data_IF_818353159388
#
_entry.id   IF_818353159388
#
_cell.length_a   1.000
_cell.length_b   1.000
_cell.length_c   1.000
_cell.angle_alpha   90.00
_cell.angle_beta   90.00
_cell.angle_gamma   90.00
#
_symmetry.space_group_name_H-M   'P 1'
#
loop_
_entity.id
_entity.type
_entity.pdbx_description
1 polymer ?
#
# COMPACT_ATOMS: atom_id res chain seq x y z
N UNK A 1 -17.82 -12.71 -11.28
CA UNK A 1 -17.01 -14.35 -10.13
C UNK A 1 -15.62 -13.25 -9.98
N UNK A 2 -15.41 -12.79 -8.92
CA UNK A 2 -14.12 -12.76 -8.18
C UNK A 2 -14.43 -11.93 -6.72
N UNK A 3 -15.09 -12.77 -6.18
CA UNK A 3 -15.46 -12.19 -5.00
C UNK A 3 -14.26 -12.89 -3.54
N UNK A 4 -13.05 -12.68 -3.98
CA UNK A 4 -11.78 -13.17 -3.41
C UNK A 4 -11.51 -12.24 -2.55
N UNK A 5 -11.53 -11.61 -1.40
CA UNK A 5 -10.63 -10.74 -0.97
C UNK A 5 -9.13 -10.97 -1.10
N UNK A 6 -8.64 -9.91 -1.64
CA UNK A 6 -7.18 -10.48 -1.85
C UNK A 6 -6.68 -9.91 -0.62
N UNK A 7 -5.81 -10.65 -0.32
CA UNK A 7 -4.93 -10.68 1.15
C UNK A 7 -3.25 -9.89 0.72
N UNK A 8 -2.81 -8.51 1.33
CA UNK A 8 -1.52 -8.04 0.97
C UNK A 8 -0.83 -9.27 1.42
N UNK A 9 0.70 -9.34 0.92
CA UNK A 9 1.79 -9.46 1.92
C UNK A 9 1.80 -9.91 2.75
N UNK A 10 1.90 -10.13 4.15
CA UNK A 10 1.25 -9.99 5.75
C UNK A 10 3.22 -9.95 6.25
N UNK A 11 3.26 -8.91 7.26
CA UNK A 11 3.89 -9.23 8.20
C UNK A 11 3.54 -8.76 9.46
N UNK A 12 3.44 -9.97 10.56
CA UNK A 12 3.11 -10.19 11.81
C UNK A 12 4.17 -10.10 12.62
N UNK A 13 3.86 -9.15 13.86
CA UNK A 13 4.98 -8.66 14.82
C UNK A 13 4.24 -9.05 16.04
N UNK A 14 4.45 -8.95 17.47
CA UNK A 14 3.51 -8.55 18.66
C UNK A 14 3.56 -7.22 18.78
N UNK A 15 4.26 -5.88 18.04
CA UNK A 15 3.75 -4.32 18.10
C UNK A 15 3.39 -4.09 16.63
N UNK A 16 3.11 -4.75 15.88
CA UNK A 16 2.18 -4.25 14.66
C UNK A 16 2.03 -5.63 13.11
N UNK A 17 1.22 -5.43 12.28
CA UNK A 17 0.68 -5.72 11.58
C UNK A 17 1.04 -5.01 10.79
N UNK A 18 1.56 -5.62 9.52
CA UNK A 18 1.66 -4.68 8.35
C UNK A 18 1.67 -5.60 7.01
N UNK A 19 0.44 -5.01 6.32
CA UNK A 19 -0.06 -5.36 5.27
C UNK A 19 0.64 -4.67 4.03
N UNK A 20 1.31 -5.52 3.17
CA UNK A 20 2.40 -5.38 1.84
C UNK A 20 1.29 -5.36 0.30
N UNK A 21 0.97 -4.26 0.02
CA UNK A 21 0.75 -4.22 -1.42
C UNK A 21 2.28 -3.88 -2.18
N UNK A 22 2.74 -4.38 -3.50
CA UNK A 22 3.83 -4.84 -4.36
C UNK A 22 3.81 -4.42 -5.72
N UNK A 23 3.73 -3.23 -5.86
CA UNK A 23 3.38 -3.43 -8.05
C UNK A 23 5.40 -3.17 -8.55
N UNK A 24 4.93 -3.31 -9.70
CA UNK A 24 6.53 -3.65 -10.59
C UNK A 24 6.33 -1.90 -11.79
N UNK A 25 5.71 -3.03 -12.40
CA UNK A 25 5.21 -1.78 -13.52
C UNK A 25 4.04 -1.46 -13.84
N UNK A 26 3.24 -2.29 -13.39
CA UNK A 26 1.62 -2.38 -13.05
C UNK A 26 0.72 -0.67 -13.11
N UNK A 27 1.11 0.31 -11.90
CA UNK A 27 0.91 1.37 -12.05
C UNK A 27 1.14 2.30 -13.09
N UNK A 28 1.81 2.10 -13.98
CA UNK A 28 2.18 2.49 -15.37
C UNK A 28 1.38 2.44 -16.20
N UNK A 29 0.14 1.32 -16.20
CA UNK A 29 -1.05 1.45 -16.70
C UNK A 29 -2.02 1.78 -15.92
N UNK A 30 -3.43 2.43 -16.85
CA UNK A 30 -4.18 2.82 -15.94
C UNK A 30 -5.08 2.26 -14.92
N UNK A 31 -5.67 2.48 -14.00
CA UNK A 31 -6.84 1.21 -13.32
C UNK A 31 -8.11 2.23 -13.11
N UNK A 32 -8.91 1.34 -13.54
CA UNK A 32 -10.34 1.66 -13.54
C UNK A 32 -10.76 1.19 -12.22
N UNK A 33 -11.56 2.40 -11.53
CA UNK A 33 -12.34 2.26 -10.02
C UNK A 33 -13.47 1.10 -10.02
N UNK A 34 -13.27 0.19 -9.41
CA UNK A 34 -14.07 -1.01 -9.47
C UNK A 34 -14.29 -1.80 -8.12
N UNK A 35 -15.81 -1.51 -7.38
CA UNK A 35 -15.88 -1.15 -6.17
C UNK A 35 -16.94 -2.53 -6.21
N UNK A 36 -17.24 -4.18 -5.29
CA UNK A 36 -18.31 -5.26 -5.33
C UNK A 36 -19.08 -4.52 -4.35
N UNK A 37 -20.52 -4.85 -4.52
CA UNK A 37 -21.26 -4.75 -3.21
C UNK A 37 -21.41 -5.51 -2.23
N UNK A 38 -20.15 -6.62 -1.68
CA UNK A 38 -19.39 -6.39 -0.79
C UNK A 38 -18.13 -5.33 -0.16
N UNK A 39 -17.53 -4.49 -0.95
CA UNK A 39 -16.71 -3.48 -0.74
C UNK A 39 -17.86 -2.68 0.14
N UNK A 40 -19.01 -1.96 -0.42
CA UNK A 40 -20.26 -1.31 0.08
C UNK A 40 -20.81 -2.41 1.94
N UNK A 41 -20.89 -3.17 2.09
CA UNK A 41 -21.48 -4.25 2.97
C UNK A 41 -20.38 -4.14 3.79
N UNK A 42 -19.04 -4.13 4.13
CA UNK A 42 -17.88 -3.87 4.26
C UNK A 42 -17.67 -2.82 5.52
N UNK A 43 -18.58 -1.61 4.94
CA UNK A 43 -18.03 -0.36 5.50
C UNK A 43 -19.90 0.50 6.23
N UNK A 44 -21.05 -0.94 6.06
CA UNK A 44 -22.15 0.25 6.24
C UNK A 44 -22.16 -0.15 7.77
N UNK A 45 -21.79 -0.83 8.41
CA UNK A 45 -21.53 -0.85 9.99
C UNK A 45 -20.05 -0.39 10.58
N UNK A 46 -19.42 0.31 9.70
CA UNK A 46 -18.02 1.27 10.25
C UNK A 46 -18.09 2.35 10.47
N UNK A 47 -17.66 3.36 11.41
CA UNK A 47 -17.44 4.57 11.90
C UNK A 47 -16.38 5.01 10.50
N UNK A 48 -17.14 6.44 9.86
CA UNK A 48 -16.11 6.76 8.97
C UNK A 48 -15.19 7.91 9.17
N UNK A 49 -14.41 7.01 8.22
CA UNK A 49 -12.64 7.53 8.09
C UNK A 49 -12.08 7.88 7.06
N UNK A 50 -10.72 8.08 6.72
CA UNK A 50 -10.12 8.80 5.42
C UNK A 50 -10.39 8.25 4.00
N UNK A 51 -10.17 6.30 4.71
CA UNK A 51 -10.49 5.47 3.40
C UNK A 51 -11.91 5.41 2.88
N UNK A 52 -12.52 5.71 4.05
CA UNK A 52 -13.91 5.23 3.31
C UNK A 52 -14.62 6.06 2.78
N UNK A 53 -14.25 7.74 2.94
CA UNK A 53 -14.63 8.93 2.66
C UNK A 53 -13.56 8.80 0.95
N UNK A 54 -12.56 8.01 1.02
CA UNK A 54 -11.99 7.94 -0.40
C UNK A 54 -12.53 7.30 -1.48
N UNK A 55 -13.22 5.73 -1.06
CA UNK A 55 -13.95 5.22 -1.77
C UNK A 55 -14.95 5.58 -2.11
N UNK A 56 -15.65 6.54 -1.21
CA UNK A 56 -17.01 7.16 -2.28
C UNK A 56 -16.52 8.38 -2.95
N UNK A 57 -15.45 9.13 -2.87
CA UNK A 57 -15.24 10.01 -3.72
C UNK A 57 -14.59 9.39 -5.29
N UNK A 58 -14.05 7.92 -5.39
CA UNK A 58 -13.86 7.57 -6.14
C UNK A 58 -15.14 6.55 -6.50
N UNK A 59 -15.75 6.18 -6.26
CA UNK A 59 -16.99 5.83 -6.44
C UNK A 59 -17.90 6.75 -6.99
N UNK A 60 -18.63 8.25 -6.81
CA UNK A 60 -19.21 8.82 -7.26
C UNK A 60 -18.49 9.87 -8.63
N UNK A 61 -17.13 9.27 -8.80
CA UNK A 61 -16.15 9.81 -9.22
C UNK A 61 -15.75 11.69 -9.20
N UNK A 62 -15.80 11.87 -8.03
CA UNK A 62 -15.35 13.50 -7.96
C UNK A 62 -14.19 13.77 -8.13
N UNK A 63 -13.16 12.49 -8.06
CA UNK A 63 -11.70 12.33 -8.69
C UNK A 63 -11.23 11.23 -8.79
N UNK A 64 -9.59 10.94 -9.08
CA UNK A 64 -9.59 9.43 -9.68
C UNK A 64 -8.09 9.50 -10.10
N UNK A 65 -7.29 8.60 -9.91
CA UNK A 65 -5.71 8.04 -10.57
C UNK A 65 -5.33 7.60 -11.48
N UNK A 66 -4.56 8.14 -12.45
CA UNK A 66 -4.30 7.84 -13.38
C UNK A 66 -3.16 6.75 -13.57
N UNK A 67 -2.60 6.69 -12.57
CA UNK A 67 -1.22 5.75 -11.89
C UNK A 67 -1.78 4.96 -10.87
N UNK A 68 -1.72 5.54 -9.61
CA UNK A 68 -2.42 4.47 -8.42
C UNK A 68 -3.88 3.91 -8.75
N UNK A 69 -3.77 2.24 -8.66
CA UNK A 69 -4.63 1.66 -8.37
C UNK A 69 -5.19 1.86 -6.98
N UNK A 70 -6.04 2.80 -6.58
CA UNK A 70 -6.28 3.42 -5.40
C UNK A 70 -7.41 1.73 -4.66
N UNK A 71 -8.28 1.84 -5.93
CA UNK A 71 -9.30 0.98 -5.58
C UNK A 71 -8.92 -0.78 -5.36
N UNK A 72 -7.65 -1.01 -5.43
CA UNK A 72 -6.79 -2.09 -5.05
C UNK A 72 -6.20 -1.58 -3.51
N UNK A 73 -5.96 -0.43 -3.19
CA UNK A 73 -5.19 -0.17 -1.90
C UNK A 73 -6.77 -0.03 -1.07
N UNK A 74 -7.59 0.47 -1.35
CA UNK A 74 -8.85 0.50 -0.07
C UNK A 74 -9.46 -1.27 0.32
N UNK A 75 -9.30 -1.97 -1.20
CA UNK A 75 -9.64 -3.81 -0.72
C UNK A 75 -8.51 -4.17 -0.03
N UNK A 76 -6.75 -3.42 -0.29
CA UNK A 76 -5.99 -4.26 0.87
C UNK A 76 -6.27 -3.63 2.12
N UNK A 77 -6.43 -2.74 2.44
CA UNK A 77 -7.09 -2.04 3.94
C UNK A 77 -8.49 -2.70 4.44
N UNK A 78 -9.33 -3.30 3.68
CA UNK A 78 -10.22 -3.57 4.19
C UNK A 78 -9.53 -5.47 4.56
N UNK A 79 -9.08 -5.67 3.88
CA UNK A 79 -8.29 -6.79 4.00
C UNK A 79 -7.94 -7.23 5.54
N UNK A 80 -6.86 -5.97 5.62
CA UNK A 80 -6.14 -5.68 6.52
C UNK A 80 -7.10 -5.54 8.38
N UNK A 81 -8.27 -4.72 7.81
CA UNK A 81 -8.93 -4.32 8.98
C UNK A 81 -9.65 -5.86 9.25
N UNK A 82 -10.05 -6.60 8.38
CA UNK A 82 -10.56 -7.71 8.42
C UNK A 82 -9.87 -8.93 9.77
N UNK A 83 -8.55 -8.93 9.31
CA UNK A 83 -7.26 -9.45 10.26
C UNK A 83 -7.59 -8.37 11.31
N UNK A 84 -7.08 -7.92 11.68
CA UNK A 84 -6.94 -6.84 12.94
C UNK A 84 -8.24 -6.99 13.58
N UNK A 85 -9.57 -7.09 13.34
CA UNK A 85 -10.85 -7.33 14.21
C UNK A 85 -11.18 -8.27 14.49
N UNK A 86 -10.60 -9.63 13.80
CA UNK A 86 -10.20 -11.24 14.08
C UNK A 86 -9.09 -11.54 15.20
N UNK A 87 -7.97 -10.56 14.91
CA UNK A 87 -7.11 -10.97 16.66
C UNK A 87 -7.32 -9.87 17.48
N UNK A 88 -8.66 -8.99 17.48
CA UNK A 88 -9.16 -8.16 18.45
C UNK A 88 -9.55 -9.52 19.67
N UNK A 89 -9.17 -8.80 20.83
CA UNK A 89 -9.33 -9.23 22.03
C UNK A 89 -9.65 -8.56 23.08
N UNK A 90 -10.75 -8.36 24.06
CA UNK A 90 -11.35 -7.20 25.00
C UNK A 90 -10.59 -7.29 26.28
N UNK A 91 -9.35 -8.31 25.83
CA UNK A 91 -8.52 -8.11 27.43
C UNK A 91 -7.10 -7.70 26.86
N UNK A 92 -7.11 -7.62 25.53
CA UNK A 92 -5.65 -6.94 25.31
C UNK A 92 -5.52 -5.42 24.31
N UNK A 93 -4.40 -4.76 24.55
CA UNK A 93 -4.67 -3.49 23.34
C UNK A 93 -4.63 -3.76 22.05
N UNK A 94 -5.06 -3.16 21.15
CA UNK A 94 -5.37 -3.46 19.69
C UNK A 94 -3.86 -3.29 19.13
N UNK A 95 -3.57 -3.92 18.68
CA UNK A 95 -2.18 -3.85 17.89
C UNK A 95 -2.14 -3.33 16.52
N UNK A 96 -1.71 -2.03 16.63
CA UNK A 96 -1.48 -1.12 15.59
C UNK A 96 -1.29 -2.04 13.83
N UNK A 97 -2.04 -1.41 12.84
CA UNK A 97 -1.95 -1.69 11.45
C UNK A 97 -1.50 -0.58 10.58
N UNK A 98 -0.65 -1.19 9.90
CA UNK A 98 0.01 -0.60 8.17
C UNK A 98 0.00 -0.97 7.20
N UNK A 99 -0.68 -0.48 6.02
CA UNK A 99 -0.54 -0.76 4.66
C UNK A 99 0.39 -0.16 3.83
N UNK A 100 2.15 -0.75 3.96
CA UNK A 100 2.70 -0.18 3.11
C UNK A 100 2.53 -0.67 1.50
N UNK A 101 2.66 0.39 0.42
CA UNK A 101 2.67 0.52 -0.57
C UNK A 101 3.87 0.39 -1.42
N UNK A 102 4.78 -1.07 -1.73
CA UNK A 102 6.18 -0.85 -2.69
C UNK A 102 5.93 -0.59 -4.08
N UNK A 103 7.10 0.04 -4.50
CA UNK A 103 6.82 -0.30 -5.97
C UNK A 103 8.38 -0.01 -6.47
N UNK A 104 8.53 -0.80 -7.90
CA UNK A 104 9.40 -0.23 -8.74
C UNK A 104 9.53 0.57 -9.23
N UNK A 105 10.61 1.65 -9.58
CA UNK A 105 11.28 2.79 -10.79
C UNK A 105 12.78 2.59 -10.99
N UNK A 106 12.68 2.98 -12.12
CA UNK A 106 14.11 3.32 -12.73
C UNK A 106 15.13 4.24 -12.45
N UNK A 107 16.66 4.03 -12.20
CA UNK A 107 17.58 4.89 -11.78
C UNK A 107 17.41 6.39 -12.41
N UNK A 108 16.21 6.24 -13.45
CA UNK A 108 16.08 7.74 -14.46
C UNK A 108 14.28 8.22 -13.89
N UNK A 109 13.68 7.22 -13.43
CA UNK A 109 12.26 8.11 -13.02
C UNK A 109 12.41 9.28 -13.13
N UNK A 110 12.98 10.36 -12.75
CA UNK A 110 12.84 11.28 -13.00
C UNK A 110 12.86 12.28 -14.35
N UNK A 111 13.10 11.62 -15.18
CA UNK A 111 12.84 11.98 -16.63
C UNK A 111 11.44 11.76 -17.64
N UNK A 112 10.96 10.80 -16.41
CA UNK A 112 9.10 10.94 -17.26
C UNK A 112 8.37 11.33 -16.03
N UNK A 113 7.02 11.87 -17.26
CA UNK A 113 6.53 12.20 -16.46
C UNK A 113 5.87 11.42 -15.41
N UNK A 114 5.33 9.71 -15.67
CA UNK A 114 4.66 8.92 -15.10
C UNK A 114 5.05 8.77 -13.80
N UNK A 115 6.26 8.55 -13.88
CA UNK A 115 6.63 8.96 -12.24
C UNK A 115 6.59 9.70 -11.61
N UNK A 116 6.66 10.91 -11.88
CA UNK A 116 6.28 12.40 -11.15
C UNK A 116 4.72 12.44 -10.83
N UNK A 117 3.37 11.86 -11.85
CA UNK A 117 2.56 12.01 -11.63
C UNK A 117 2.19 10.91 -11.18
N UNK A 118 2.79 9.30 -10.79
CA UNK A 118 2.36 8.78 -9.78
C UNK A 118 3.08 8.94 -8.28
N UNK A 119 3.42 9.64 -7.93
CA UNK A 119 4.65 10.42 -6.57
C UNK A 119 3.62 11.13 -6.45
N UNK A 120 2.29 12.33 -7.57
CA UNK A 120 2.07 13.04 -6.83
C UNK A 120 0.51 12.33 -6.04
N UNK A 121 0.20 11.42 -6.98
CA UNK A 121 -1.04 10.53 -6.72
C UNK A 121 -0.82 10.24 -5.48
N UNK A 122 0.28 9.62 -5.19
CA UNK A 122 0.46 9.21 -3.65
C UNK A 122 0.76 9.90 -2.40
N UNK A 123 1.41 10.82 -2.67
CA UNK A 123 1.23 12.19 -1.59
C UNK A 123 -0.58 12.87 -1.41
N UNK A 124 -1.15 12.25 -2.64
CA UNK A 124 -3.16 13.01 -2.52
C UNK A 124 -3.62 11.34 -1.65
N UNK A 125 -3.05 10.61 -2.27
CA UNK A 125 -3.78 9.57 -1.28
C UNK A 125 -3.73 9.47 -0.35
N UNK A 126 -2.28 9.35 0.16
CA UNK A 126 -1.60 9.44 1.28
C UNK A 126 -2.62 10.93 2.78
N UNK A 127 -2.34 11.61 2.12
CA UNK A 127 -3.30 12.90 2.73
C UNK A 127 -5.11 12.47 2.92
N UNK A 128 -5.76 11.67 1.54
CA UNK A 128 -6.94 11.33 2.06
C UNK A 128 -6.66 10.31 3.18
N UNK A 129 -6.49 9.34 3.11
CA UNK A 129 -6.96 8.50 4.09
C UNK A 129 -6.05 9.01 5.46
N UNK A 130 -5.06 10.06 5.58
CA UNK A 130 -4.11 10.09 6.89
C UNK A 130 -4.80 10.18 8.39
N UNK A 131 -6.60 10.57 8.26
CA UNK A 131 -7.54 10.51 9.34
C UNK A 131 -7.94 8.85 9.27
N UNK A 132 -7.34 7.88 10.04
CA UNK A 132 -7.55 6.76 10.03
C UNK A 132 -6.72 5.53 11.19
N UNK A 133 -7.07 4.70 11.32
CA UNK A 133 -6.52 3.79 12.63
C UNK A 133 -5.01 2.89 11.66
N UNK A 134 -5.47 2.08 10.63
CA UNK A 134 -4.61 2.00 9.31
C UNK A 134 -3.79 3.09 9.05
N UNK A 135 -2.57 3.39 9.14
CA UNK A 135 -1.76 4.21 8.29
C UNK A 135 -1.34 3.46 6.83
N UNK A 136 -1.52 4.65 5.90
CA UNK A 136 -0.76 4.20 4.74
C UNK A 136 0.77 4.87 4.59
N UNK A 137 1.47 4.08 4.14
CA UNK A 137 2.81 4.08 3.73
C UNK A 137 3.31 3.92 2.65
N UNK A 138 3.54 4.82 1.34
CA UNK A 138 4.23 4.32 0.55
C UNK A 138 6.06 4.35 0.43
N UNK A 139 6.48 3.64 -0.39
CA UNK A 139 8.33 3.53 -0.57
C UNK A 139 8.50 3.13 -1.38
N UNK A 140 9.45 3.37 -2.83
CA UNK A 140 9.84 2.96 -3.25
C UNK A 140 10.97 1.59 -3.05
N UNK A 141 10.95 0.49 -3.99
CA UNK A 141 12.38 -0.40 -3.56
C UNK A 141 13.80 -0.06 -2.93
N UNK A 142 13.93 0.92 -3.93
CA UNK A 142 15.08 1.84 -3.62
C UNK A 142 15.40 2.24 -2.25
N UNK A 143 14.39 3.17 -1.98
CA UNK A 143 14.34 3.40 -0.73
C UNK A 143 14.52 2.42 0.58
N UNK A 144 13.57 1.11 0.65
CA UNK A 144 13.71 -0.05 1.14
C UNK A 144 14.76 -0.79 1.54
N UNK A 145 15.55 -0.66 0.22
CA UNK A 145 16.52 -1.36 0.30
C UNK A 145 17.69 -0.17 0.94
N UNK A 146 17.85 0.71 0.63
CA UNK A 146 18.43 2.05 1.41
C UNK A 146 18.58 1.74 2.41
N UNK A 147 17.18 1.96 2.93
CA UNK A 147 16.62 1.66 4.46
C UNK A 147 17.70 0.75 5.42
N UNK A 148 17.25 -0.86 4.57
CA UNK A 148 18.16 -1.71 5.06
C UNK A 148 19.66 -1.99 4.71
N UNK A 149 20.22 -1.42 4.27
CA UNK A 149 21.58 -1.27 4.30
C UNK A 149 22.31 0.08 4.97
N UNK A 150 21.45 0.73 5.77
CA UNK A 150 21.59 1.51 7.06
C UNK A 150 21.28 1.09 8.33
N UNK A 151 20.87 -0.08 8.62
CA UNK A 151 20.50 -1.23 9.54
C UNK A 151 21.91 -1.33 10.39
N UNK A 152 22.18 -0.91 11.11
CA UNK A 152 23.15 -1.54 11.74
C UNK A 152 23.40 -3.27 12.52
N UNK A 153 21.80 -3.39 12.30
CA UNK A 153 21.39 -4.89 12.94
C UNK A 153 21.24 -5.52 12.13
N UNK A 154 21.41 -5.21 10.76
CA UNK A 154 20.86 -5.75 9.69
C UNK A 154 21.81 -7.15 9.80
N UNK A 155 21.02 -8.77 9.58
CA UNK A 155 22.31 -9.80 8.92
C UNK A 155 23.23 -9.47 7.83
N UNK A 156 24.24 -10.38 8.11
CA UNK A 156 25.30 -9.65 7.07
C UNK A 156 24.81 -10.58 5.90
N UNK A 157 24.09 -11.46 5.75
CA UNK A 157 23.91 -12.23 4.45
C UNK A 157 22.69 -11.06 3.58
N UNK A 158 22.26 -9.83 4.37
CA UNK A 158 21.38 -8.95 3.98
C UNK A 158 21.97 -8.20 2.81
N UNK A 159 23.12 -7.79 3.15
CA UNK A 159 23.91 -6.76 2.30
C UNK A 159 24.35 -7.67 0.67
N UNK A 160 24.40 -8.98 0.94
CA UNK A 160 24.90 -9.69 -0.25
C UNK A 160 23.37 -10.05 -1.28
N UNK A 161 22.31 -9.76 -0.54
CA UNK A 161 21.07 -9.52 -1.41
C UNK A 161 20.19 -8.57 -2.22
N UNK A 162 20.71 -7.48 -1.48
CA UNK A 162 20.73 -6.25 -1.54
C UNK A 162 21.55 -6.01 -2.95
N UNK A 163 23.25 -6.26 -3.30
CA UNK A 163 23.38 -6.46 -3.93
C UNK A 163 23.24 -6.70 -5.65
N UNK A 164 22.98 -8.32 -5.14
CA UNK A 164 22.16 -8.98 -6.37
C UNK A 164 20.26 -8.12 -6.42
N UNK A 165 19.61 -7.46 -5.59
CA UNK A 165 18.72 -6.72 -6.68
C UNK A 165 19.05 -5.54 -6.97
N UNK A 166 20.06 -4.68 -6.59
CA UNK A 166 20.49 -3.80 -7.15
C UNK A 166 20.96 -4.25 -8.98
N UNK A 167 21.82 -5.48 -8.71
CA UNK A 167 22.38 -5.57 -9.83
C UNK A 167 21.39 -6.06 -10.66
N UNK A 168 20.04 -6.49 -10.88
CA UNK A 168 19.01 -7.00 -11.76
C UNK A 168 17.86 -5.80 -12.12
N UNK A 169 17.94 -5.09 -10.94
CA UNK A 169 16.17 -3.92 -10.74
C UNK A 169 17.12 -2.37 -10.52
N UNK A 170 17.94 -1.89 -10.30
CA UNK A 170 18.65 -0.83 -10.09
C UNK A 170 19.38 -0.23 -12.08
N UNK A 171 18.03 -0.46 -12.80
CA UNK A 171 17.91 -0.06 -14.20
C UNK A 171 17.93 1.45 -15.00
N UNK A 172 18.44 1.55 -15.74
CA UNK A 172 18.01 3.06 -16.47
C UNK A 172 16.88 2.70 -17.77
N UNK A 173 16.20 3.21 -17.72
CA UNK A 173 15.32 2.76 -18.93
C UNK A 173 15.77 4.31 -20.20
#
# INVERSE_FOLDING_TARGET
DEGGLWLPGLLISPSRIIGIESETTDYLSGHRVSFSEQTEAFWADREENGWRREMLALQQGDHGYSRLDAARLIKQYMGLRSILDALADDDTPPVPGSLLYLFWEPLNAARYEEFDEHHKELELFQAAVADADIDFVSMSYLDLWASWSRDENAPKWLAMHIARLHQRYSMRI
#
